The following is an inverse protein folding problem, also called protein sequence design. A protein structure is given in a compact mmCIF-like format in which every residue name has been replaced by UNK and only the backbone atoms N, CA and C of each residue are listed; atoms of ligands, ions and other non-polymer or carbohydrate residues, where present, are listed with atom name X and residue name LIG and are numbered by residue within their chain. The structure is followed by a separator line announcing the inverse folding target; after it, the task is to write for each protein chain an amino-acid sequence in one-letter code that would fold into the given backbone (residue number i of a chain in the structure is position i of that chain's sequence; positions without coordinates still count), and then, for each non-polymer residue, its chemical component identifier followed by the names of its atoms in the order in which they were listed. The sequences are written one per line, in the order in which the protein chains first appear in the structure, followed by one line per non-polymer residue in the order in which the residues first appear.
data_IF_047686625253
#
_entry.id   IF_047686625253
#
_cell.length_a   1.000
_cell.length_b   1.000
_cell.length_c   1.000
_cell.angle_alpha   90.00
_cell.angle_beta   90.00
_cell.angle_gamma   90.00
#
_symmetry.space_group_name_H-M   'P 1'
#
loop_
_entity.id
_entity.type
_entity.pdbx_description
1 polymer ?
#
# COMPACT_ATOMS: atom_id res chain seq x y z
N UNK A 1 -5.40 25.49 -1.72
CA UNK A 1 -6.15 24.43 -1.85
C UNK A 1 -6.32 23.30 -0.63
N UNK A 2 -6.68 22.58 -0.09
CA UNK A 2 -6.96 21.93 0.98
C UNK A 2 -6.27 20.84 0.76
N UNK A 3 -5.61 20.50 0.10
CA UNK A 3 -4.30 19.45 -0.35
C UNK A 3 -3.14 19.85 -0.70
N UNK A 4 -2.90 20.87 -0.21
CA UNK A 4 -1.90 22.06 -0.23
C UNK A 4 -0.65 21.42 0.29
N UNK A 5 0.58 20.97 0.06
CA UNK A 5 1.78 20.85 0.90
C UNK A 5 1.33 19.31 1.92
N UNK A 6 0.10 19.02 1.68
CA UNK A 6 -0.27 17.55 2.84
C UNK A 6 -0.51 16.48 2.25
N UNK A 7 -0.36 16.52 0.44
CA UNK A 7 -0.31 15.09 -0.12
C UNK A 7 1.23 15.36 -0.85
N UNK A 8 1.81 14.32 -1.33
CA UNK A 8 2.60 13.90 -2.18
C UNK A 8 2.46 13.01 -3.70
N UNK A 9 2.24 13.57 -4.67
CA UNK A 9 1.71 12.79 -6.00
C UNK A 9 3.39 12.02 -6.37
N UNK A 10 2.88 10.80 -6.70
CA UNK A 10 4.05 9.84 -6.64
C UNK A 10 3.43 9.05 -8.50
N UNK A 11 4.71 8.86 -9.43
CA UNK A 11 4.69 8.23 -10.30
C UNK A 11 5.06 6.94 -10.61
N UNK A 12 4.67 5.34 -10.70
CA UNK A 12 5.43 4.78 -10.47
C UNK A 12 5.07 3.55 -11.47
N UNK A 13 6.52 3.01 -11.53
CA UNK A 13 6.38 2.45 -12.76
C UNK A 13 5.89 0.67 -12.44
N UNK A 14 4.63 0.36 -13.58
CA UNK A 14 4.51 -1.31 -13.45
C UNK A 14 5.93 -2.00 -13.13
N UNK A 15 4.97 -3.32 -11.95
CA UNK A 15 6.15 -4.02 -11.19
C UNK A 15 7.08 -3.79 -10.36
N UNK A 16 7.01 -2.31 -9.88
CA UNK A 16 7.64 -2.10 -8.56
C UNK A 16 7.03 -2.38 -7.68
N UNK A 17 7.57 -2.37 -6.75
CA UNK A 17 7.43 -2.66 -4.83
C UNK A 17 7.13 -1.29 -4.66
N UNK A 18 5.94 -0.91 -3.37
CA UNK A 18 5.42 0.45 -3.07
C UNK A 18 6.13 0.29 -1.50
N UNK A 19 5.92 -0.61 -1.48
CA UNK A 19 6.50 -0.86 0.16
C UNK A 19 6.05 -2.48 0.42
N UNK A 20 6.92 -2.79 1.21
CA UNK A 20 7.20 -4.36 2.24
C UNK A 20 6.32 -4.31 3.49
N UNK A 21 6.20 -5.63 3.55
CA UNK A 21 5.24 -5.56 5.17
C UNK A 21 6.77 -5.46 5.59
N UNK A 22 6.58 -5.07 7.28
CA UNK A 22 7.08 -4.69 8.42
C UNK A 22 7.56 -3.12 8.29
N UNK A 23 7.98 -2.71 7.24
CA UNK A 23 8.18 -1.35 7.02
C UNK A 23 8.01 -0.24 7.68
N UNK A 24 8.50 0.88 8.44
CA UNK A 24 8.11 1.48 10.04
C UNK A 24 7.45 2.99 9.07
N UNK A 25 7.52 3.06 7.58
CA UNK A 25 6.79 4.24 6.86
C UNK A 25 5.57 3.50 6.56
N UNK A 26 4.61 4.76 7.48
CA UNK A 26 3.29 4.26 7.88
C UNK A 26 2.67 5.15 6.66
N UNK A 27 2.30 5.24 5.48
CA UNK A 27 1.47 6.40 4.15
C UNK A 27 0.06 5.24 3.86
N UNK A 28 -0.95 6.27 3.65
CA UNK A 28 -2.06 6.08 3.05
C UNK A 28 -1.59 6.64 1.57
N UNK A 29 -2.37 5.27 0.61
CA UNK A 29 -2.06 6.20 -0.72
C UNK A 29 -3.61 5.82 -1.61
N UNK A 30 -4.19 7.01 -2.53
CA UNK A 30 -5.18 6.97 -2.94
C UNK A 30 -4.45 7.02 -4.33
N UNK A 31 -5.29 5.58 -4.82
CA UNK A 31 -4.75 5.65 -6.05
C UNK A 31 -5.68 6.25 -7.32
N UNK A 32 -4.94 6.98 -7.96
CA UNK A 32 -5.15 7.60 -9.23
C UNK A 32 -5.75 6.95 -10.57
N UNK A 33 -4.82 5.67 -10.55
CA UNK A 33 -4.59 5.49 -11.87
C UNK A 33 -4.20 3.91 -11.77
N UNK A 34 -4.31 3.18 -12.46
CA UNK A 34 -3.26 1.96 -12.58
C UNK A 34 -4.35 0.88 -11.61
N UNK A 35 -3.50 0.09 -11.12
CA UNK A 35 -3.65 -0.93 -9.90
C UNK A 35 -2.50 -1.03 -8.50
N UNK A 36 -2.95 -1.25 -7.81
CA UNK A 36 -1.77 -1.91 -6.91
C UNK A 36 -1.86 -3.35 -6.14
N UNK A 37 -1.45 -4.20 -6.11
CA UNK A 37 -1.92 -5.92 -5.53
C UNK A 37 -0.98 -5.68 -4.28
N UNK A 38 -1.81 -6.45 -3.26
CA UNK A 38 -1.47 -6.13 -1.79
C UNK A 38 -0.74 -7.82 -1.73
N UNK A 39 0.50 -8.05 -1.50
CA UNK A 39 0.83 -9.46 -1.23
C UNK A 39 0.89 -9.49 0.76
N UNK A 40 0.85 -10.90 0.94
CA UNK A 40 1.52 -10.95 2.20
C UNK A 40 2.18 -12.30 2.21
N UNK A 41 3.20 -12.31 2.79
CA UNK A 41 4.06 -13.70 3.88
C UNK A 41 3.72 -14.13 4.83
N UNK A 42 3.20 -15.46 5.11
CA UNK A 42 2.60 -16.23 6.02
C UNK A 42 3.46 -16.52 6.95
N UNK A 43 3.79 -16.73 8.17
CA UNK A 43 5.07 -17.02 9.34
C UNK A 43 5.17 -18.24 8.87
N UNK A 44 4.13 -19.04 8.27
CA UNK A 44 4.41 -20.56 8.40
C UNK A 44 4.74 -20.69 7.04
N UNK A 45 4.96 -20.14 6.06
CA UNK A 45 5.20 -20.53 4.16
C UNK A 45 5.69 -19.63 3.80
N UNK A 46 6.98 -20.08 2.70
CA UNK A 46 7.90 -18.93 1.84
C UNK A 46 6.87 -18.36 1.10
N UNK A 47 5.67 -19.01 0.82
CA UNK A 47 4.89 -18.09 -0.81
C UNK A 47 3.96 -17.21 -0.16
N UNK A 48 3.81 -15.88 -1.14
CA UNK A 48 3.09 -14.88 -0.97
C UNK A 48 1.89 -14.86 -1.71
N UNK A 49 0.84 -14.86 -0.57
CA UNK A 49 -0.37 -14.79 -0.86
C UNK A 49 -0.98 -13.25 -1.33
N UNK A 50 -1.77 -13.05 -2.10
CA UNK A 50 -2.35 -12.13 -2.63
C UNK A 50 -4.01 -11.98 -1.77
N UNK A 51 -3.56 -11.11 -1.16
CA UNK A 51 -4.80 -10.68 -0.09
C UNK A 51 -5.61 -9.80 -1.28
N UNK A 52 -5.54 -8.51 -1.87
CA UNK A 52 -6.42 -7.58 -2.43
C UNK A 52 -5.60 -7.00 -3.72
N UNK A 53 -6.65 -6.37 -4.56
CA UNK A 53 -6.12 -5.32 -5.80
C UNK A 53 -6.93 -4.16 -5.38
N UNK A 54 -6.24 -3.16 -5.29
CA UNK A 54 -6.29 -1.66 -4.80
C UNK A 54 -6.31 -1.30 -6.37
N UNK A 55 -8.08 -0.74 -6.92
CA UNK A 55 -8.37 -0.06 -7.90
C UNK A 55 -8.43 1.62 -7.71
N UNK A 56 -8.48 2.10 -9.17
CA UNK A 56 -8.45 3.67 -8.99
C UNK A 56 -9.93 4.25 -8.64
N UNK A 57 -9.71 5.63 -7.51
CA UNK A 57 -10.90 5.71 -6.57
C UNK A 57 -10.25 5.09 -4.93
N UNK A 58 -9.83 4.09 -4.84
CA UNK A 58 -9.69 3.34 -4.35
C UNK A 58 -8.60 3.96 -2.94
N UNK A 59 -8.74 3.34 -1.82
CA UNK A 59 -7.69 3.77 -0.83
C UNK A 59 -6.72 2.58 -0.04
N UNK A 60 -5.69 2.91 0.03
CA UNK A 60 -4.88 1.46 0.52
C UNK A 60 -3.87 2.18 1.85
N UNK A 61 -2.82 1.26 2.31
CA UNK A 61 -2.36 1.16 3.72
C UNK A 61 -3.07 1.94 4.84
N UNK A 62 -4.58 2.58 4.52
CA UNK A 62 -5.43 2.34 5.87
C UNK A 62 -5.51 1.09 7.10
N UNK A 63 -4.89 0.16 7.07
CA UNK A 63 -4.80 -1.47 8.03
C UNK A 63 -3.67 -1.08 8.41
N UNK A 64 -2.71 -0.72 8.07
CA UNK A 64 -1.58 -0.60 8.77
C UNK A 64 -1.66 1.09 9.86
N UNK A 65 -2.35 1.68 9.45
CA UNK A 65 -2.52 2.73 10.75
C UNK A 65 -3.59 3.01 11.86
N UNK A 66 -4.32 1.26 11.77
CA UNK A 66 -5.44 1.11 12.44
C UNK A 66 -5.13 -0.21 13.34
N UNK A 67 -4.19 -1.04 12.95
CA UNK A 67 -3.99 -2.44 14.00
C UNK A 67 -2.91 -1.92 14.51
N UNK A 68 -1.70 -1.05 14.35
CA UNK A 68 -0.54 -0.83 15.35
C UNK A 68 0.11 -1.93 15.16
N UNK A 69 0.03 -3.41 14.52
CA UNK A 69 0.82 -3.94 14.62
C UNK A 69 1.96 -3.80 13.11
N UNK A 70 3.11 -4.01 13.40
CA UNK A 70 4.44 -4.21 12.55
C UNK A 70 3.97 -5.13 11.45
N UNK A 71 2.95 -5.41 10.47
CA UNK A 71 2.91 -6.36 9.85
C UNK A 71 4.23 -7.30 9.51
#
# INVERSE_FOLDING_TARGET
SLLEGRVTLRQIKAGSVVGHQGDQDVSVAFIISGLLHVYQRMIDREDESLLFVTHPGELVGHLAVLTGEHL
#
